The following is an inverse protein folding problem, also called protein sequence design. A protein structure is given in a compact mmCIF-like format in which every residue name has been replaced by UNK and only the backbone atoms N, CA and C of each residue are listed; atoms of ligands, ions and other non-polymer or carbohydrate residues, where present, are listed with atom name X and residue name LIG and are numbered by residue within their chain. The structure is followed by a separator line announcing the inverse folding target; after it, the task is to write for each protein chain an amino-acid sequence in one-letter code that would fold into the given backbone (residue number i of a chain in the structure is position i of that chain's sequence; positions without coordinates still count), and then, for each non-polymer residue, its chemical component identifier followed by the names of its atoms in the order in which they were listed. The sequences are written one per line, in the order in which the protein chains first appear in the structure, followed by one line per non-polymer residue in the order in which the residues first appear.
data_IF_239214181949
#
_entry.id   IF_239214181949
#
_cell.length_a   1.000
_cell.length_b   1.000
_cell.length_c   1.000
_cell.angle_alpha   90.00
_cell.angle_beta   90.00
_cell.angle_gamma   90.00
#
_symmetry.space_group_name_H-M   'P 1'
#
loop_
_entity.id
_entity.type
_entity.pdbx_description
1 polymer ?
#
# COMPACT_ATOMS: atom_id res chain seq x y z
N UNK A 1 -18.05 -8.12 32.27
CA UNK A 1 -16.46 -8.89 32.14
C UNK A 1 -16.10 -8.32 30.65
N UNK A 2 -14.94 -7.43 30.80
CA UNK A 2 -13.90 -7.07 29.65
C UNK A 2 -12.65 -8.49 29.46
N UNK A 3 -13.56 -9.38 28.24
CA UNK A 3 -11.73 -10.15 28.17
C UNK A 3 -10.36 -9.25 28.16
N UNK A 4 -9.47 -9.61 28.76
CA UNK A 4 -8.04 -9.28 28.64
C UNK A 4 -7.34 -9.66 27.34
N UNK A 5 -7.27 -8.88 26.67
CA UNK A 5 -7.11 -8.96 24.88
C UNK A 5 -5.39 -9.33 24.99
N UNK A 6 -5.00 -10.43 25.45
CA UNK A 6 -3.12 -11.13 25.45
C UNK A 6 -2.78 -11.63 23.90
N UNK A 7 -2.26 -10.50 23.64
CA UNK A 7 -0.88 -10.33 22.61
C UNK A 7 -0.05 -11.30 22.34
N UNK A 8 -0.53 -12.49 21.24
CA UNK A 8 1.45 -13.37 20.90
C UNK A 8 2.43 -12.77 21.44
N UNK A 9 3.39 -13.85 21.86
CA UNK A 9 4.65 -13.41 22.88
C UNK A 9 5.77 -12.53 22.02
N UNK A 10 5.48 -12.52 20.42
CA UNK A 10 6.45 -12.58 19.64
C UNK A 10 5.97 -11.02 18.94
N UNK A 11 4.46 -10.56 19.36
CA UNK A 11 4.32 -9.20 19.15
C UNK A 11 5.35 -8.24 20.08
N UNK A 12 5.84 -8.89 21.52
CA UNK A 12 6.92 -7.65 22.36
C UNK A 12 8.26 -7.30 21.79
N UNK A 13 8.57 -7.69 21.27
CA UNK A 13 9.33 -7.57 20.10
C UNK A 13 9.63 -6.42 19.07
N UNK A 14 8.25 -6.02 18.64
CA UNK A 14 7.91 -5.14 18.04
C UNK A 14 8.18 -3.68 18.25
N UNK A 15 9.06 -3.14 17.98
CA UNK A 15 8.87 -1.58 18.87
C UNK A 15 8.26 -0.92 17.58
N UNK A 16 7.71 0.31 18.48
CA UNK A 16 6.92 1.48 17.48
C UNK A 16 7.74 1.75 16.14
N UNK A 17 7.06 2.40 14.76
CA UNK A 17 7.89 2.85 13.89
C UNK A 17 8.34 4.03 13.76
N UNK A 18 9.83 4.09 13.61
CA UNK A 18 10.55 5.11 14.06
C UNK A 18 10.22 6.07 12.64
N UNK A 19 10.04 5.33 11.64
CA UNK A 19 9.11 6.45 10.20
C UNK A 19 8.08 7.00 10.81
N UNK A 20 7.37 6.81 11.26
CA UNK A 20 5.79 6.82 11.83
C UNK A 20 5.80 8.23 12.64
N UNK A 21 6.97 7.85 13.71
CA UNK A 21 7.54 9.19 14.85
C UNK A 21 7.87 10.56 14.06
N UNK A 22 8.76 10.19 12.91
CA UNK A 22 9.69 11.49 11.90
C UNK A 22 8.01 12.17 11.59
N UNK A 23 7.89 10.99 10.82
CA UNK A 23 6.37 11.70 9.91
C UNK A 23 5.91 12.91 10.74
N UNK A 24 5.14 12.17 11.84
CA UNK A 24 4.42 12.82 12.76
C UNK A 24 4.93 14.09 13.44
N UNK A 25 6.12 14.29 13.61
CA UNK A 25 7.24 15.49 13.92
C UNK A 25 6.99 16.07 12.49
N UNK A 26 7.21 16.13 11.38
CA UNK A 26 6.97 16.52 10.32
C UNK A 26 5.69 17.74 10.00
N UNK A 27 4.67 16.79 10.37
CA UNK A 27 3.59 18.00 10.40
C UNK A 27 3.55 19.03 11.55
N UNK A 28 4.15 19.01 12.50
CA UNK A 28 3.85 19.95 13.72
C UNK A 28 5.22 21.28 13.31
N UNK A 29 6.08 21.13 12.46
CA UNK A 29 6.91 21.87 12.14
C UNK A 29 7.07 23.03 10.87
N UNK A 30 6.52 24.31 10.77
CA UNK A 30 6.74 24.71 9.90
C UNK A 30 8.16 24.75 8.85
N UNK A 31 7.26 24.76 7.46
CA UNK A 31 8.75 24.81 6.67
C UNK A 31 9.46 24.00 6.12
N UNK A 32 9.86 22.67 7.31
CA UNK A 32 10.15 21.39 7.24
C UNK A 32 10.61 21.18 5.57
N UNK A 33 11.48 20.94 4.76
CA UNK A 33 11.75 19.65 4.24
C UNK A 33 11.47 18.38 4.95
N UNK A 34 10.37 17.58 4.07
CA UNK A 34 10.62 16.20 4.80
C UNK A 34 10.72 15.27 3.28
N UNK A 35 12.14 14.76 3.71
CA UNK A 35 12.85 13.70 2.86
C UNK A 35 12.08 11.93 3.34
N UNK A 36 11.47 11.86 4.23
CA UNK A 36 11.32 10.67 4.78
C UNK A 36 9.81 9.80 4.08
N UNK A 37 9.36 10.57 3.33
CA UNK A 37 8.16 10.06 2.08
C UNK A 37 9.40 8.97 1.52
N UNK A 38 8.82 7.57 1.17
CA UNK A 38 9.16 6.49 0.15
C UNK A 38 8.58 6.68 -1.02
N UNK A 39 7.39 7.12 -1.60
CA UNK A 39 6.60 6.86 -2.72
C UNK A 39 7.19 8.37 -3.70
N UNK A 40 6.48 8.28 -4.42
CA UNK A 40 6.67 9.28 -5.52
C UNK A 40 5.94 10.31 -5.32
N UNK A 41 6.01 11.54 -5.63
CA UNK A 41 5.41 13.00 -5.32
C UNK A 41 4.26 13.01 -6.40
N UNK A 42 4.16 12.53 -7.43
CA UNK A 42 3.60 12.82 -8.86
C UNK A 42 1.88 11.38 -8.57
N UNK A 43 0.62 12.22 -9.28
CA UNK A 43 -0.19 11.37 -9.66
C UNK A 43 -0.11 9.98 -10.25
N UNK A 44 -0.53 9.01 -10.48
CA UNK A 44 -0.25 7.92 -11.13
C UNK A 44 -0.41 8.14 -12.46
N UNK A 45 -0.40 7.80 -13.95
CA UNK A 45 -0.41 7.64 -15.04
C UNK A 45 -2.27 7.93 -15.27
N UNK A 46 -2.51 8.58 -15.55
CA UNK A 46 -4.20 8.65 -16.26
C UNK A 46 -4.87 7.02 -16.57
N UNK A 47 -3.85 6.61 -17.65
CA UNK A 47 -4.61 5.56 -18.19
C UNK A 47 -4.56 4.32 -16.88
N UNK A 48 -3.77 4.19 -16.01
CA UNK A 48 -3.90 3.30 -14.46
C UNK A 48 -5.05 3.82 -14.40
N UNK A 49 -5.58 5.18 -13.99
CA UNK A 49 -6.46 5.64 -12.96
C UNK A 49 -7.90 5.25 -13.80
N UNK A 50 -7.85 5.27 -14.95
CA UNK A 50 -8.97 5.40 -15.63
C UNK A 50 -9.28 3.37 -15.45
N UNK A 51 -8.37 2.51 -16.29
CA UNK A 51 -8.30 1.34 -15.96
C UNK A 51 -9.07 1.11 -14.63
N UNK A 52 -8.99 1.18 -13.73
CA UNK A 52 -9.39 1.17 -12.26
C UNK A 52 -10.76 1.46 -11.90
N UNK A 53 -11.44 2.79 -12.82
CA UNK A 53 -12.50 3.20 -12.52
C UNK A 53 -13.24 1.88 -13.36
N UNK A 54 -13.02 1.47 -14.92
CA UNK A 54 -13.63 1.06 -15.63
C UNK A 54 -13.56 -0.21 -15.21
N UNK A 55 -13.03 -0.87 -14.62
CA UNK A 55 -13.08 -2.50 -13.82
C UNK A 55 -14.21 -1.91 -13.03
N UNK A 56 -14.64 -1.09 -11.97
CA UNK A 56 -15.48 -0.39 -10.99
C UNK A 56 -16.81 -0.70 -11.59
N UNK A 57 -16.91 0.24 -12.75
CA UNK A 57 -18.40 0.51 -13.70
C UNK A 57 -18.77 -1.02 -14.52
N UNK A 58 -17.70 -1.72 -14.78
CA UNK A 58 -17.94 -2.83 -15.34
C UNK A 58 -18.07 -3.97 -14.12
N UNK A 59 -18.12 -3.61 -12.64
CA UNK A 59 -18.56 -4.52 -11.91
C UNK A 59 -17.38 -5.75 -11.55
N UNK A 60 -16.53 -5.46 -11.57
CA UNK A 60 -15.07 -6.12 -11.52
C UNK A 60 -14.77 -6.09 -9.73
N UNK A 61 -15.75 -6.33 -9.08
CA UNK A 61 -15.83 -6.01 -7.47
C UNK A 61 -15.83 -6.92 -6.66
N UNK A 62 -15.59 -8.59 -7.11
CA UNK A 62 -16.07 -9.94 -6.62
C UNK A 62 -14.44 -10.58 -6.10
N UNK A 63 -14.42 -11.48 -5.45
CA UNK A 63 -13.30 -11.88 -4.95
C UNK A 63 -12.10 -12.42 -6.40
N UNK A 64 -11.19 -12.28 -6.80
CA UNK A 64 -10.12 -12.95 -7.57
C UNK A 64 -9.88 -13.94 -7.02
N UNK A 65 -9.06 -15.02 -7.92
CA UNK A 65 -8.36 -16.23 -7.05
C UNK A 65 -7.24 -15.37 -5.89
N UNK A 66 -7.09 -16.52 -5.42
CA UNK A 66 -5.77 -16.08 -4.53
C UNK A 66 -4.54 -15.83 -4.61
N UNK A 67 -4.27 -16.07 -5.40
CA UNK A 67 -2.80 -15.80 -6.69
C UNK A 67 -2.68 -14.55 -8.00
N UNK A 68 -4.56 -14.20 -7.17
CA UNK A 68 -4.67 -13.18 -8.40
C UNK A 68 -5.12 -13.27 -9.92
N UNK A 69 -5.88 -12.18 -10.51
CA UNK A 69 -6.25 -12.69 -12.17
C UNK A 69 -5.59 -12.95 -12.90
N UNK A 70 -5.62 -13.87 -13.97
CA UNK A 70 -4.98 -14.45 -15.03
C UNK A 70 -4.42 -13.30 -16.14
N UNK A 71 -5.27 -12.10 -16.39
CA UNK A 71 -4.41 -11.11 -16.90
C UNK A 71 -3.20 -10.05 -15.95
N UNK A 72 -3.46 -10.19 -15.18
CA UNK A 72 -2.44 -9.86 -14.05
C UNK A 72 -1.32 -10.06 -14.10
N UNK A 73 -1.24 -11.95 -13.67
CA UNK A 73 -0.11 -12.61 -13.73
C UNK A 73 0.54 -12.70 -15.37
N UNK A 74 0.08 -13.08 -16.46
CA UNK A 74 0.65 -12.76 -17.44
C UNK A 74 1.17 -11.76 -17.59
N UNK A 75 0.99 -10.33 -17.49
CA UNK A 75 1.09 -9.14 -17.97
C UNK A 75 2.21 -9.36 -17.05
N UNK A 76 2.34 -9.40 -15.34
CA UNK A 76 3.46 -9.52 -14.87
C UNK A 76 5.11 -10.31 -15.50
N UNK A 77 5.20 -11.69 -15.88
CA UNK A 77 5.73 -12.65 -16.31
C UNK A 77 5.99 -11.98 -17.39
N UNK A 78 5.25 -11.68 -18.69
CA UNK A 78 5.46 -10.51 -20.18
C UNK A 78 6.87 -9.36 -19.70
N UNK A 79 6.29 -8.39 -18.42
CA UNK A 79 7.29 -7.48 -17.61
C UNK A 79 8.15 -7.82 -17.54
N UNK A 80 8.75 -9.13 -16.56
CA UNK A 80 9.85 -9.82 -16.01
C UNK A 80 10.88 -10.00 -16.82
N UNK A 81 9.92 -10.82 -18.26
CA UNK A 81 11.32 -10.94 -19.16
C UNK A 81 11.73 -9.90 -20.46
N UNK A 82 10.81 -8.90 -20.22
CA UNK A 82 11.30 -7.73 -21.07
C UNK A 82 12.60 -6.62 -20.51
N UNK A 83 12.62 -7.27 -19.26
CA UNK A 83 13.81 -6.24 -17.97
C UNK A 83 15.06 -7.05 -18.00
#
# INVERSE_FOLDING_TARGET
MVSSFKPAKRLKRIKPSGIRRFFALTQEIPNVINLSVGEPDFTPPTHVLDAGWQAAKEGKTHYAPTNGIRELREALTQKTHRD
#
